data_IF_814086387485
#
_entry.id   IF_814086387485
#
_cell.length_a   1.000
_cell.length_b   1.000
_cell.length_c   1.000
_cell.angle_alpha   90.00
_cell.angle_beta   90.00
_cell.angle_gamma   90.00
#
_symmetry.space_group_name_H-M   'P 1'
#
loop_
_entity.id
_entity.type
_entity.pdbx_description
1 polymer ?
#
# COMPACT_ATOMS: atom_id res chain seq x y z
N UNK A 1 -7.82 -12.24 16.96
CA UNK A 1 -7.80 -11.31 16.07
C UNK A 1 -6.98 -10.23 15.74
N UNK A 2 -6.31 -9.84 15.20
CA UNK A 2 -5.41 -9.16 15.08
C UNK A 2 -6.45 -7.50 15.71
N UNK A 3 -5.67 -6.40 16.15
CA UNK A 3 -5.56 -5.68 16.33
C UNK A 3 -6.01 -4.54 14.98
N UNK A 4 -6.25 -3.11 14.88
CA UNK A 4 -5.72 -2.82 13.54
C UNK A 4 -4.24 -2.39 13.82
N UNK A 5 -3.89 -1.40 14.84
CA UNK A 5 -2.48 -1.59 14.80
C UNK A 5 -1.69 -2.81 14.05
N UNK A 6 -1.69 -4.09 14.14
CA UNK A 6 -1.03 -4.98 13.73
C UNK A 6 -1.40 -5.17 12.27
N UNK A 7 -2.42 -4.73 11.93
CA UNK A 7 -2.85 -4.93 10.58
C UNK A 7 -2.01 -4.16 9.84
N UNK A 8 -2.15 -2.51 10.22
CA UNK A 8 -1.58 -1.51 9.80
C UNK A 8 -0.21 -1.72 9.85
N UNK A 9 0.67 -2.50 10.52
CA UNK A 9 2.05 -2.72 10.31
C UNK A 9 2.44 -3.49 8.97
N UNK A 10 1.31 -5.16 9.55
CA UNK A 10 1.64 -6.04 8.32
C UNK A 10 1.37 -5.51 6.99
N UNK A 11 0.58 -4.18 6.85
CA UNK A 11 0.42 -4.09 5.62
C UNK A 11 1.81 -3.14 4.61
N UNK A 12 2.21 -2.33 5.83
CA UNK A 12 3.23 -1.68 5.55
C UNK A 12 4.71 -2.18 5.31
N UNK A 13 4.90 -3.42 6.33
CA UNK A 13 5.59 -4.11 5.92
C UNK A 13 5.75 -5.45 4.74
N UNK A 14 4.56 -5.90 4.19
CA UNK A 14 4.45 -6.43 3.22
C UNK A 14 4.95 -5.56 1.56
N UNK A 15 5.27 -4.54 2.21
CA UNK A 15 5.67 -3.45 1.00
C UNK A 15 7.16 -3.51 0.62
N UNK A 16 7.45 -3.64 1.58
CA UNK A 16 9.27 -3.57 1.97
C UNK A 16 10.10 -4.81 1.66
N UNK A 17 8.97 -5.99 1.20
CA UNK A 17 9.35 -7.30 1.25
C UNK A 17 10.08 -7.43 0.08
N UNK A 18 11.33 -8.08 -0.62
CA UNK A 18 11.76 -7.61 -1.87
C UNK A 18 11.45 -9.29 -2.58
N UNK A 19 11.53 -10.30 -1.90
CA UNK A 19 11.63 -11.58 -2.55
C UNK A 19 9.97 -12.12 -2.63
N UNK A 20 9.88 -11.90 -4.48
CA UNK A 20 8.62 -12.24 -4.70
C UNK A 20 7.70 -13.39 -4.48
N UNK A 21 8.17 -14.05 -3.98
CA UNK A 21 7.76 -15.57 -3.43
C UNK A 21 7.56 -15.15 -1.84
N UNK A 22 8.49 -14.54 -1.14
CA UNK A 22 7.82 -13.94 0.23
C UNK A 22 6.56 -13.15 0.54
N UNK A 23 7.03 -12.74 -0.60
CA UNK A 23 5.81 -11.12 -0.33
C UNK A 23 4.72 -11.77 -0.49
N UNK A 24 4.56 -12.82 -1.69
CA UNK A 24 3.39 -13.49 -2.23
C UNK A 24 2.28 -14.21 -1.08
N UNK A 25 3.36 -15.19 0.08
CA UNK A 25 2.85 -15.44 0.98
C UNK A 25 2.64 -14.78 2.15
N UNK A 26 2.84 -13.23 2.70
CA UNK A 26 3.12 -11.93 3.02
C UNK A 26 1.25 -11.64 2.64
N UNK A 27 1.24 -11.48 1.68
CA UNK A 27 -0.06 -10.86 1.18
C UNK A 27 -1.54 -11.61 1.30
N UNK A 28 -1.58 -13.00 1.25
CA UNK A 28 -2.47 -13.63 1.51
C UNK A 28 -2.92 -13.61 2.87
N UNK A 29 -1.72 -13.41 4.25
CA UNK A 29 -2.04 -12.88 5.25
C UNK A 29 -2.48 -11.90 5.97
N UNK A 30 -2.50 -10.99 4.88
CA UNK A 30 -2.75 -9.50 5.11
C UNK A 30 -4.03 -9.25 4.42
N UNK A 31 -4.51 -9.79 3.00
CA UNK A 31 -5.48 -8.87 2.20
C UNK A 31 -6.39 -9.96 1.65
N UNK A 32 -7.53 -10.08 1.69
CA UNK A 32 -8.55 -10.51 0.88
C UNK A 32 -8.15 -11.17 -0.67
N UNK A 33 -8.59 -11.99 -0.86
CA UNK A 33 -8.35 -12.29 -2.40
C UNK A 33 -8.59 -11.64 -3.42
N UNK A 34 -9.93 -10.83 -2.93
CA UNK A 34 -10.49 -10.10 -3.95
C UNK A 34 -9.85 -8.35 -3.55
N UNK A 35 -8.73 -7.92 -2.58
CA UNK A 35 -8.43 -7.07 -2.39
C UNK A 35 -8.59 -6.08 -3.78
N UNK A 36 -8.48 -4.43 -3.72
CA UNK A 36 -8.60 -3.77 -4.44
C UNK A 36 -7.47 -2.58 -3.45
N UNK A 37 -6.77 -2.20 -4.82
CA UNK A 37 -5.22 -0.82 -3.85
C UNK A 37 -5.84 0.15 -5.30
N UNK A 38 -6.56 1.20 -4.62
CA UNK A 38 -6.60 2.62 -5.18
C UNK A 38 -5.61 3.24 -4.99
N UNK A 39 -4.68 3.64 -6.00
CA UNK A 39 -3.51 4.88 -6.09
C UNK A 39 -4.45 5.82 -6.71
N UNK A 40 -3.63 7.35 -6.54
CA UNK A 40 -4.16 8.18 -7.56
C UNK A 40 -4.29 8.02 -9.03
N UNK A 41 -3.08 6.86 -10.06
CA UNK A 41 -3.22 6.36 -10.85
C UNK A 41 -3.77 5.44 -11.54
N UNK A 42 -4.75 4.36 -11.20
CA UNK A 42 -4.71 3.51 -11.01
C UNK A 42 -5.31 2.73 -9.71
N UNK A 43 -6.30 1.22 -10.51
CA UNK A 43 -6.78 0.50 -9.64
C UNK A 43 -5.92 -0.79 -9.80
N UNK A 44 -5.88 -2.01 -8.64
CA UNK A 44 -4.74 -2.87 -8.87
C UNK A 44 -5.90 -3.96 -8.02
N UNK A 45 -6.47 -4.67 -8.56
CA UNK A 45 -7.15 -5.98 -8.40
C UNK A 45 -6.85 -7.18 -7.86
N UNK A 46 -6.91 -8.07 -6.92
CA UNK A 46 -6.32 -9.15 -6.32
C UNK A 46 -5.44 -9.34 -6.14
N UNK A 47 -4.63 -10.41 -5.49
CA UNK A 47 -3.04 -10.73 -4.67
C UNK A 47 -2.54 -10.66 -5.68
N UNK A 48 -2.12 -11.35 -6.36
CA UNK A 48 -1.22 -11.58 -7.40
C UNK A 48 -1.23 -10.23 -8.46
N UNK A 49 -2.11 -9.45 -8.58
CA UNK A 49 -1.71 -7.84 -9.44
C UNK A 49 -1.05 -7.61 -8.33
N UNK A 50 -1.15 -6.81 -7.14
CA UNK A 50 -0.79 -6.45 -6.25
C UNK A 50 0.95 -6.88 -5.62
N UNK A 51 1.22 -7.88 -5.93
CA UNK A 51 2.31 -8.54 -5.84
C UNK A 51 3.41 -7.83 -6.95
N UNK A 52 2.96 -8.27 -8.00
CA UNK A 52 3.41 -7.10 -9.34
C UNK A 52 3.67 -5.74 -9.19
N UNK A 53 2.96 -4.58 -8.97
CA UNK A 53 3.13 -3.92 -9.02
C UNK A 53 3.69 -3.20 -7.88
N UNK A 54 3.59 -3.86 -6.73
CA UNK A 54 4.82 -4.02 -6.03
C UNK A 54 6.54 -3.89 -6.17
N UNK A 55 6.46 -4.97 -6.63
CA UNK A 55 7.81 -5.49 -7.07
C UNK A 55 8.08 -4.40 -7.98
N UNK A 56 7.08 -3.48 -8.94
CA UNK A 56 7.21 -2.68 -9.75
C UNK A 56 7.89 -1.01 -9.20
N UNK A 57 7.06 -0.87 -8.19
CA UNK A 57 7.25 0.18 -7.20
C UNK A 57 8.67 -0.08 -6.54
N UNK A 58 9.11 -1.23 -6.64
CA UNK A 58 10.44 -1.24 -5.37
C UNK A 58 11.46 -0.68 -6.45
N UNK A 59 11.53 -1.75 -7.94
CA UNK A 59 12.01 -1.10 -8.74
C UNK A 59 12.30 0.82 -9.29
N UNK A 60 11.38 1.07 -9.35
CA UNK A 60 11.32 2.51 -9.56
C UNK A 60 11.59 3.36 -8.73
N UNK A 61 11.25 3.10 -7.53
CA UNK A 61 12.17 4.26 -5.87
C UNK A 61 13.06 3.23 -5.29
N UNK A 62 14.01 2.10 -5.82
CA UNK A 62 15.31 1.58 -5.32
C UNK A 62 14.40 0.99 -4.17
N UNK A 63 13.25 0.54 -4.22
CA UNK A 63 13.02 -0.08 -2.54
C UNK A 63 12.07 0.48 -1.92
N UNK A 64 11.35 0.07 -1.15
CA UNK A 64 10.03 0.54 -0.23
C UNK A 64 10.43 0.60 1.16
N UNK A 65 9.99 1.49 1.80
CA UNK A 65 10.13 1.45 2.94
C UNK A 65 9.13 2.30 3.53
N UNK A 66 7.77 2.38 4.23
CA UNK A 66 7.02 2.93 4.71
C UNK A 66 6.94 2.64 5.97
N UNK A 67 6.91 4.70 6.93
CA UNK A 67 6.89 4.72 8.31
C UNK A 67 5.69 5.44 8.29
N UNK A 68 4.88 4.80 9.69
CA UNK A 68 3.85 5.97 10.23
C UNK A 68 4.44 7.06 10.37
N UNK A 69 3.71 8.25 10.24
CA UNK A 69 3.67 9.80 10.53
C UNK A 69 2.74 9.83 11.69
N UNK A 70 2.31 9.80 12.37
CA UNK A 70 1.72 10.42 13.53
C UNK A 70 0.57 9.03 13.96
N UNK A 71 -0.93 9.31 14.15
CA UNK A 71 -1.66 8.67 14.62
C UNK A 71 -2.17 7.34 14.16
N UNK A 72 -2.82 6.46 13.87
CA UNK A 72 -3.56 5.61 13.49
C UNK A 72 -5.10 5.84 13.86
N UNK A 73 -5.73 6.59 13.08
CA UNK A 73 -7.22 6.54 13.40
C UNK A 73 -8.13 5.49 13.15
N UNK A 74 -9.54 4.87 13.54
CA UNK A 74 -10.06 4.34 13.05
C UNK A 74 -11.37 4.24 13.47
N UNK A 75 -12.21 3.62 13.05
CA UNK A 75 -13.46 3.59 13.67
C UNK A 75 -14.39 2.29 12.52
N UNK A 76 -15.28 1.80 13.31
CA UNK A 76 -15.65 0.83 12.68
C UNK A 76 -15.07 -0.11 11.51
N UNK A 77 -15.01 -0.23 10.41
CA UNK A 77 -14.49 -1.53 9.91
C UNK A 77 -12.93 -0.42 9.01
N UNK A 78 -13.24 1.10 9.32
CA UNK A 78 -11.73 1.80 8.60
C UNK A 78 -10.74 2.03 9.41
N UNK A 79 -9.68 2.36 8.69
CA UNK A 79 -8.55 2.88 9.36
C UNK A 79 -7.83 4.43 8.46
N UNK A 80 -7.34 5.13 9.31
CA UNK A 80 -6.77 6.10 8.40
C UNK A 80 -5.26 6.32 8.93
N UNK A 81 -4.43 6.78 8.38
CA UNK A 81 -3.06 6.86 8.44
C UNK A 81 -2.06 7.54 7.92
N UNK A 82 -0.83 8.46 8.41
CA UNK A 82 -0.18 9.81 7.46
C UNK A 82 1.37 8.57 7.08
N UNK A 83 1.55 8.13 5.84
CA UNK A 83 2.76 7.35 5.61
C UNK A 83 3.60 8.35 5.35
N UNK A 84 5.09 8.16 5.08
CA UNK A 84 6.40 8.34 4.89
C UNK A 84 6.98 7.14 4.01
N UNK A 85 7.49 7.67 2.70
CA UNK A 85 8.08 6.98 2.34
C UNK A 85 9.49 8.19 1.61
N UNK A 86 11.12 7.56 2.16
CA UNK A 86 12.12 7.84 1.32
C UNK A 86 11.97 7.81 -0.14
N UNK A 87 13.21 8.02 -1.27
CA UNK A 87 13.60 8.24 -2.21
C UNK A 87 14.48 9.22 -2.74
N UNK A 88 14.70 8.46 -4.30
CA UNK A 88 15.93 8.81 -4.78
C UNK A 88 15.25 10.36 -5.29
N UNK A 89 14.25 10.17 -5.69
CA UNK A 89 13.82 11.03 -6.99
C UNK A 89 13.65 12.04 -6.65
N UNK A 90 13.44 12.71 -5.41
CA UNK A 90 13.73 14.17 -4.58
C UNK A 90 14.30 13.94 -3.13
N UNK A 91 14.52 15.38 -2.87
CA UNK A 91 15.27 14.97 -1.62
C UNK A 91 14.19 15.54 -0.25
N UNK A 92 12.81 15.64 -0.51
CA UNK A 92 12.09 15.38 0.35
C UNK A 92 11.25 13.62 0.34
N UNK A 93 11.07 13.27 1.76
CA UNK A 93 10.27 12.11 1.91
C UNK A 93 9.01 12.37 0.93
N UNK A 94 8.63 11.39 0.02
CA UNK A 94 6.99 11.27 -0.19
C UNK A 94 5.65 10.81 0.93
N UNK A 95 4.94 11.60 0.86
CA UNK A 95 3.82 11.88 2.45
C UNK A 95 2.95 11.38 1.53
N UNK A 96 2.21 10.61 2.01
CA UNK A 96 1.01 10.24 1.69
C UNK A 96 -0.14 9.75 2.66
N UNK A 97 -1.38 9.48 2.52
CA UNK A 97 -2.21 8.76 3.40
C UNK A 97 -2.80 7.54 3.07
N UNK A 98 -3.28 6.62 3.87
CA UNK A 98 -3.94 5.11 3.40
C UNK A 98 -5.32 5.41 4.44
N UNK A 99 -6.25 5.06 3.64
CA UNK A 99 -7.72 4.46 3.79
C UNK A 99 -7.91 3.05 3.92
N UNK A 100 -7.74 2.35 4.82
CA UNK A 100 -8.07 0.94 4.86
C UNK A 100 -9.90 0.77 5.16
N UNK A 101 -10.29 -0.45 4.59
CA UNK A 101 -11.23 -0.88 4.96
C UNK A 101 -10.95 -2.54 4.94
N UNK A 102 -11.35 -2.90 6.40
CA UNK A 102 -11.15 -4.66 6.82
C UNK A 102 -12.29 -5.12 6.66
N UNK A 103 -11.99 -6.55 6.07
CA UNK A 103 -13.13 -7.56 6.60
C UNK A 103 -12.73 -8.75 7.18
N UNK A 104 -13.35 -9.24 8.08
CA UNK A 104 -12.69 -10.39 8.88
C UNK A 104 -11.24 -10.72 8.74
N UNK A 105 -10.34 -9.53 9.62
CA UNK A 105 -9.42 -9.12 10.29
C UNK A 105 -8.23 -9.09 8.88
N UNK A 106 -8.76 -9.18 7.80
CA UNK A 106 -7.74 -8.66 6.37
C UNK A 106 -8.08 -7.45 6.19
N UNK A 107 -7.61 -7.01 4.94
CA UNK A 107 -7.54 -5.63 4.19
C UNK A 107 -8.26 -5.86 2.91
N UNK A 108 -9.61 -5.21 2.47
CA UNK A 108 -10.29 -5.29 1.31
C UNK A 108 -10.28 -4.71 0.38
N UNK A 109 -9.73 -3.50 0.95
CA UNK A 109 -9.63 -2.10 0.04
C UNK A 109 -8.59 -0.96 0.54
N UNK A 110 -7.63 -0.55 0.05
CA UNK A 110 -6.75 0.51 0.53
C UNK A 110 -6.40 1.55 -0.16
N UNK A 111 -7.28 2.60 -0.18
CA UNK A 111 -7.57 3.82 -0.50
C UNK A 111 -5.99 5.09 -0.38
N UNK A 112 -5.35 5.16 -1.70
CA UNK A 112 -3.96 5.99 -1.28
C UNK A 112 -3.73 6.99 -1.60
N UNK A 113 -3.81 7.93 -1.17
CA UNK A 113 -3.92 9.95 -1.46
C UNK A 113 -2.45 10.16 -1.18
N UNK A 114 -1.78 10.92 -2.34
CA UNK A 114 -0.80 11.32 -2.59
C UNK A 114 -0.47 12.69 -2.84
N UNK A 115 -0.31 13.82 -2.24
CA UNK A 115 0.12 14.86 -2.62
C UNK A 115 0.91 15.23 -3.47
N UNK A 116 0.55 15.76 -4.73
CA UNK A 116 1.88 16.10 -5.69
C UNK A 116 2.10 14.95 -6.33
N UNK A 117 1.21 13.84 -6.55
CA UNK A 117 1.65 12.52 -7.32
C UNK A 117 1.69 12.61 -8.71
N UNK A 118 1.85 13.82 -9.31
CA UNK A 118 1.79 13.76 -10.62
C UNK A 118 3.17 13.83 -10.98
N UNK A 119 4.12 14.41 -9.94
CA UNK A 119 5.76 13.87 -10.07
C UNK A 119 6.20 12.73 -9.83
N UNK A 120 5.20 12.16 -9.91
CA UNK A 120 6.01 10.67 -9.20
C UNK A 120 5.51 9.85 -9.97
N UNK A 121 4.91 9.67 -10.91
CA UNK A 121 4.14 9.19 -12.03
C UNK A 121 4.77 7.97 -12.36
N UNK A 122 4.62 6.10 -12.06
CA UNK A 122 5.28 5.17 -12.60
C UNK A 122 4.43 4.42 -13.66
N UNK A 123 5.71 4.26 -14.77
CA UNK A 123 4.82 3.15 -16.01
C UNK A 123 4.53 2.24 -15.22
N UNK A 124 3.91 1.53 -15.90
CA UNK A 124 2.87 0.29 -16.06
C UNK A 124 2.14 -0.22 -15.02
N UNK A 125 1.24 0.88 -14.75
CA UNK A 125 0.17 1.27 -13.79
C UNK A 125 -1.32 0.57 -14.71
N UNK A 126 -2.12 -0.20 -14.23
CA UNK A 126 -3.20 -0.46 -14.94
C UNK A 126 -3.83 0.77 -15.23
N UNK A 127 -4.72 1.33 -16.34
CA UNK A 127 -5.03 2.43 -16.82
C UNK A 127 -6.73 2.04 -16.74
N UNK A 128 -7.09 2.08 -15.36
CA UNK A 128 -7.89 2.04 -14.91
C UNK A 128 -8.99 3.43 -14.59
N UNK A 129 -9.95 3.97 -15.50
CA UNK A 129 -10.47 4.76 -14.99
C UNK A 129 -12.08 4.68 -13.96
N UNK A 130 -11.86 5.68 -12.86
CA UNK A 130 -13.14 4.93 -11.81
C UNK A 130 -14.73 5.21 -12.57
#
# INVERSE_FOLDING_TARGET
>A
MRNVEEIVKSHLSVWAVSDPDERAAQIGRVYTQDVAIVEPDGVVHGRAALNERIGLLQQHFSGLQFSINGPIHHHHDFAMYEWRQPTAIQSDDIVGWDVLHIRDGLIDQAVMFIPGFDALSVPGHPTETP
#
